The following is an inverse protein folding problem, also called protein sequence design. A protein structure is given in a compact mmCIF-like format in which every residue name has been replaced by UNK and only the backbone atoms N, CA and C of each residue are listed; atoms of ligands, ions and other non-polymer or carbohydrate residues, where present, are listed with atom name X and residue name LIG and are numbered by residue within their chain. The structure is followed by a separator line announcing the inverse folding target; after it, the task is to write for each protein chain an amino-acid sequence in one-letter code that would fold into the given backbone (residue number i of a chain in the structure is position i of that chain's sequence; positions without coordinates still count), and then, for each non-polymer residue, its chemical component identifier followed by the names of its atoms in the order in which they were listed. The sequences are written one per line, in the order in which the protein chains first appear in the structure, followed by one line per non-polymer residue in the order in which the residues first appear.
data_IF_480185852758
#
_entry.id   IF_480185852758
#
_cell.length_a   1.000
_cell.length_b   1.000
_cell.length_c   1.000
_cell.angle_alpha   90.00
_cell.angle_beta   90.00
_cell.angle_gamma   90.00
#
_symmetry.space_group_name_H-M   'P 1'
#
loop_
_entity.id
_entity.type
_entity.pdbx_description
1 polymer ?
#
# COMPACT_ATOMS: atom_id res chain seq x y z
N UNK A 1 46.99 48.83 42.74
CA UNK A 1 45.79 49.18 43.07
C UNK A 1 45.12 50.10 42.00
N UNK A 2 44.38 49.30 41.10
CA UNK A 2 43.57 50.08 40.33
C UNK A 2 42.70 50.98 41.27
N UNK A 3 42.56 52.34 40.69
CA UNK A 3 41.39 53.29 41.29
C UNK A 3 40.17 52.50 41.14
N UNK A 4 39.20 52.73 41.85
CA UNK A 4 37.39 52.18 42.28
C UNK A 4 37.18 52.64 41.06
N UNK A 5 37.34 54.12 40.34
CA UNK A 5 37.05 54.44 39.23
C UNK A 5 37.16 53.85 38.35
N UNK A 6 38.01 52.74 37.81
CA UNK A 6 38.43 52.12 36.71
C UNK A 6 37.41 50.50 37.31
N UNK A 7 38.28 50.07 38.25
CA UNK A 7 37.56 48.26 38.22
C UNK A 7 36.31 48.28 38.90
N UNK A 8 35.38 49.07 38.88
CA UNK A 8 33.84 48.93 39.22
C UNK A 8 33.31 48.52 37.64
N UNK A 9 33.57 49.82 36.89
CA UNK A 9 33.27 49.49 35.40
C UNK A 9 33.62 48.15 34.90
N UNK A 10 35.09 47.91 34.86
CA UNK A 10 35.48 46.60 34.44
C UNK A 10 34.61 45.41 34.91
N UNK A 11 34.18 45.26 35.80
CA UNK A 11 33.53 44.37 36.85
C UNK A 11 32.22 44.04 36.22
N UNK A 12 31.56 45.52 35.80
CA UNK A 12 30.32 45.69 35.60
C UNK A 12 30.10 45.19 33.93
N UNK A 13 30.75 45.61 33.03
CA UNK A 13 31.03 44.90 31.76
C UNK A 13 31.67 43.42 31.88
N UNK A 14 32.49 43.13 32.82
CA UNK A 14 32.60 41.48 33.10
C UNK A 14 31.30 41.10 32.85
N UNK A 15 30.97 41.04 33.94
CA UNK A 15 29.67 40.89 34.47
C UNK A 15 28.18 40.60 33.34
N UNK A 16 28.20 41.92 32.61
CA UNK A 16 27.05 42.16 31.41
C UNK A 16 27.25 40.89 30.35
N UNK A 17 28.83 40.44 29.91
CA UNK A 17 29.55 40.04 29.11
C UNK A 17 28.88 38.42 29.83
N UNK A 18 29.25 37.88 30.98
CA UNK A 18 28.85 36.79 31.58
C UNK A 18 27.38 36.18 31.45
N UNK A 19 26.05 37.65 32.03
CA UNK A 19 25.02 37.72 31.43
C UNK A 19 24.87 37.01 29.52
N UNK A 20 25.16 37.89 28.70
CA UNK A 20 25.32 37.44 27.39
C UNK A 20 25.57 35.93 27.22
N UNK A 21 26.63 35.54 27.89
CA UNK A 21 27.35 34.18 27.52
C UNK A 21 26.16 33.12 28.08
N UNK A 22 25.42 33.74 29.18
CA UNK A 22 24.44 32.90 29.80
C UNK A 22 23.00 32.98 29.21
N UNK A 23 22.65 33.50 27.81
CA UNK A 23 21.48 33.73 26.99
C UNK A 23 20.74 34.92 27.79
N UNK A 24 21.16 35.76 28.46
CA UNK A 24 20.57 37.05 29.27
C UNK A 24 20.71 38.15 28.36
N UNK A 25 20.68 38.75 26.97
CA UNK A 25 20.32 39.57 26.34
C UNK A 25 19.44 40.59 26.45
N UNK A 26 18.70 40.41 27.65
CA UNK A 26 17.94 42.01 28.48
C UNK A 26 18.78 42.87 28.91
N UNK A 27 20.02 42.17 29.57
CA UNK A 27 20.93 43.20 30.51
C UNK A 27 21.30 44.22 29.94
N UNK A 28 21.35 45.35 30.07
CA UNK A 28 22.36 46.16 29.82
C UNK A 28 22.70 46.73 30.79
N UNK A 29 23.97 48.11 30.29
CA UNK A 29 25.17 48.76 30.99
C UNK A 29 24.65 49.97 30.91
N UNK A 30 24.13 50.64 32.09
CA UNK A 30 24.54 51.92 32.45
C UNK A 30 25.66 52.21 32.82
N UNK A 31 26.37 53.48 32.12
CA UNK A 31 27.70 54.02 32.47
C UNK A 31 27.38 55.61 32.19
N UNK A 32 26.60 56.08 32.49
CA UNK A 32 25.93 57.73 32.06
C UNK A 32 27.03 58.27 32.81
N UNK A 33 27.90 58.48 34.08
CA UNK A 33 28.46 59.16 34.33
C UNK A 33 30.01 59.44 34.47
N UNK A 34 30.66 58.31 33.14
CA UNK A 34 32.06 57.86 32.59
C UNK A 34 32.59 58.13 31.45
N UNK A 35 32.49 59.14 30.83
CA UNK A 35 32.47 59.61 29.67
C UNK A 35 33.62 58.32 29.18
N UNK A 36 34.52 57.89 29.79
CA UNK A 36 35.63 56.95 28.91
C UNK A 36 34.83 55.38 29.09
N UNK A 37 33.50 55.27 29.72
CA UNK A 37 33.11 54.01 29.13
C UNK A 37 32.07 53.79 28.97
N UNK A 38 31.79 54.89 28.40
CA UNK A 38 30.08 55.18 27.39
C UNK A 38 29.86 54.63 26.25
N UNK A 39 31.44 54.66 25.15
CA UNK A 39 31.12 54.55 23.91
C UNK A 39 31.20 52.24 24.26
N UNK A 40 32.13 51.91 24.73
CA UNK A 40 31.88 50.70 25.27
C UNK A 40 30.50 50.03 26.08
N UNK A 41 29.78 51.04 26.60
CA UNK A 41 28.42 50.67 27.22
C UNK A 41 27.46 50.63 26.18
N UNK A 42 27.39 51.51 25.19
CA UNK A 42 26.75 52.00 24.34
C UNK A 42 27.21 50.64 22.96
N UNK A 43 28.26 50.26 22.67
CA UNK A 43 28.49 48.75 22.46
C UNK A 43 27.86 47.97 22.66
N UNK A 44 28.23 47.87 23.59
CA UNK A 44 27.42 46.33 24.36
C UNK A 44 26.26 46.16 24.22
N UNK A 45 25.30 47.69 24.78
CA UNK A 45 24.14 47.33 24.43
C UNK A 45 23.43 47.55 22.61
N UNK A 46 23.92 47.89 21.89
CA UNK A 46 23.86 47.46 20.34
C UNK A 46 23.79 46.01 20.18
N UNK A 47 25.26 45.52 20.97
CA UNK A 47 25.22 43.74 20.53
C UNK A 47 24.18 42.99 21.42
N UNK A 48 23.85 43.41 22.65
CA UNK A 48 22.78 42.80 23.10
C UNK A 48 20.98 43.37 22.45
N UNK A 49 21.39 44.14 22.17
CA UNK A 49 19.62 44.62 21.33
C UNK A 49 20.06 43.26 20.07
N UNK A 50 21.07 43.78 19.28
CA UNK A 50 21.26 42.76 18.08
C UNK A 50 21.07 41.33 18.47
N UNK A 51 21.53 40.48 19.44
CA UNK A 51 21.08 39.47 19.72
C UNK A 51 20.18 39.30 20.20
N UNK A 52 19.06 40.41 20.91
CA UNK A 52 17.71 39.70 21.23
C UNK A 52 16.80 39.81 20.06
N UNK A 53 17.10 40.66 18.92
CA UNK A 53 16.16 40.68 17.86
C UNK A 53 16.33 39.38 16.61
N UNK A 54 18.21 39.07 16.81
CA UNK A 54 18.75 38.31 15.75
C UNK A 54 17.61 36.57 16.84
N UNK A 55 17.59 36.51 17.45
CA UNK A 55 16.66 35.46 18.72
C UNK A 55 15.57 35.60 18.41
N UNK A 56 14.64 36.67 18.63
CA UNK A 56 13.51 36.76 17.90
C UNK A 56 12.90 36.61 16.67
N UNK A 57 13.87 36.73 15.92
CA UNK A 57 13.49 36.65 14.59
C UNK A 57 13.87 35.04 14.05
N UNK A 58 14.80 34.27 14.44
CA UNK A 58 15.18 33.05 14.59
C UNK A 58 14.05 31.91 15.26
N UNK A 59 13.47 31.94 16.09
CA UNK A 59 12.20 31.68 16.81
C UNK A 59 11.17 32.06 15.91
N UNK A 60 11.00 33.17 15.51
CA UNK A 60 9.85 33.38 15.02
C UNK A 60 9.68 32.14 13.47
N UNK A 61 11.00 32.42 13.41
CA UNK A 61 11.31 31.68 11.65
C UNK A 61 10.96 30.63 11.98
N UNK A 62 11.56 30.01 12.93
CA UNK A 62 11.16 28.15 13.42
C UNK A 62 10.18 27.92 13.65
N UNK A 63 9.18 29.03 14.05
CA UNK A 63 7.76 28.93 15.01
C UNK A 63 6.45 28.70 12.88
N UNK A 64 6.92 30.06 12.43
CA UNK A 64 6.51 30.07 11.01
C UNK A 64 6.32 28.60 10.42
N UNK A 65 7.67 28.33 9.91
CA UNK A 65 7.87 26.82 9.19
C UNK A 65 7.34 25.68 9.64
N UNK A 66 7.39 25.73 11.33
CA UNK A 66 6.42 24.71 12.21
C UNK A 66 4.87 24.81 11.68
N UNK A 67 4.22 25.99 11.54
CA UNK A 67 2.88 25.84 11.26
C UNK A 67 3.03 25.73 10.25
N UNK A 68 3.34 26.19 9.28
CA UNK A 68 3.37 25.75 7.95
C UNK A 68 3.50 24.26 7.35
N UNK A 69 4.32 23.45 7.96
CA UNK A 69 4.33 22.11 7.89
C UNK A 69 2.90 21.37 8.33
N UNK A 70 2.54 21.80 9.79
CA UNK A 70 1.84 21.29 10.06
C UNK A 70 0.14 21.65 8.89
N UNK A 71 0.34 22.70 8.84
CA UNK A 71 -0.96 23.02 8.06
C UNK A 71 -0.43 21.98 6.65
N UNK A 72 -0.05 22.20 6.11
CA UNK A 72 0.40 21.03 5.18
C UNK A 72 0.07 19.75 4.89
N UNK A 73 0.34 19.40 6.55
CA UNK A 73 0.16 17.89 6.92
C UNK A 73 -1.45 17.76 7.26
N UNK A 74 -2.14 18.56 7.69
CA UNK A 74 -3.35 18.63 8.12
C UNK A 74 -4.31 19.11 6.56
N UNK A 75 -4.03 19.27 5.60
CA UNK A 75 -4.54 19.54 4.31
C UNK A 75 -4.72 18.37 3.19
N UNK A 76 -3.83 17.26 4.03
CA UNK A 76 -3.69 16.19 3.29
C UNK A 76 -5.07 15.28 3.53
N UNK A 77 -5.62 14.82 2.61
CA UNK A 77 -6.79 14.29 2.96
C UNK A 77 -6.67 12.10 3.54
N UNK A 78 -5.35 12.06 3.04
CA UNK A 78 -4.92 10.67 3.89
C UNK A 78 -4.63 10.43 5.35
N UNK A 79 -4.73 9.56 5.71
CA UNK A 79 -4.12 9.84 7.32
C UNK A 79 -2.68 9.70 7.64
N UNK A 80 -2.18 10.03 8.05
CA UNK A 80 -0.73 10.36 8.47
C UNK A 80 -0.21 10.25 10.01
N UNK A 81 0.38 9.74 10.33
CA UNK A 81 0.98 9.49 11.45
C UNK A 81 2.87 9.22 11.66
N UNK A 82 3.23 10.11 12.48
CA UNK A 82 4.42 10.40 12.19
C UNK A 82 5.24 10.17 13.83
N UNK A 83 5.83 8.93 13.96
CA UNK A 83 6.87 8.22 15.18
C UNK A 83 8.00 8.85 15.10
N UNK A 84 8.47 9.13 16.21
CA UNK A 84 10.24 9.14 16.55
C UNK A 84 10.85 7.63 16.52
N UNK A 85 11.56 8.00 16.66
CA UNK A 85 12.72 6.71 17.17
C UNK A 85 12.38 5.31 18.37
N UNK A 86 12.02 6.41 19.05
CA UNK A 86 11.31 5.93 20.04
C UNK A 86 9.47 5.30 20.34
N UNK A 87 9.22 5.63 19.02
CA UNK A 87 8.36 4.91 18.45
C UNK A 87 7.07 6.24 19.48
N UNK A 88 6.96 6.85 19.68
CA UNK A 88 6.62 8.31 20.44
C UNK A 88 5.80 8.88 19.02
N UNK A 89 4.27 9.64 18.77
CA UNK A 89 4.04 10.08 17.98
C UNK A 89 4.11 11.43 18.41
N UNK A 90 5.02 11.80 17.47
CA UNK A 90 5.68 12.82 16.75
C UNK A 90 4.41 14.12 16.19
N UNK A 91 3.82 13.63 15.38
CA UNK A 91 2.62 14.57 14.69
C UNK A 91 1.46 13.58 14.09
N UNK A 92 0.29 13.90 13.76
CA UNK A 92 -0.45 13.08 13.24
C UNK A 92 -1.98 13.92 12.49
N UNK A 93 -1.90 14.06 11.80
CA UNK A 93 -3.20 15.07 11.38
C UNK A 93 -4.92 14.51 11.00
N UNK A 94 -5.26 15.35 10.89
CA UNK A 94 -6.83 15.72 11.21
C UNK A 94 -7.37 14.11 10.72
N UNK A 95 -6.96 14.02 9.48
CA UNK A 95 -7.94 12.59 9.14
C UNK A 95 -7.41 11.67 9.85
N UNK A 96 -6.44 11.36 10.11
CA UNK A 96 -5.77 9.73 11.29
C UNK A 96 -6.22 10.31 12.62
N UNK A 97 -6.51 11.40 12.70
CA UNK A 97 -7.41 11.48 13.90
C UNK A 97 -8.68 11.09 14.32
N UNK A 98 -9.57 11.52 12.66
CA UNK A 98 -10.62 10.88 13.03
C UNK A 98 -10.88 9.42 12.45
N UNK A 99 -9.83 8.52 11.61
CA UNK A 99 -10.06 7.08 11.36
C UNK A 99 -9.72 6.36 12.77
N UNK A 100 -8.63 7.26 13.32
CA UNK A 100 -8.47 6.46 14.75
C UNK A 100 -9.43 6.48 15.72
N UNK A 101 -10.58 7.47 15.79
CA UNK A 101 -11.27 7.89 16.75
C UNK A 101 -10.29 8.57 17.85
N UNK A 102 -9.64 9.66 17.97
CA UNK A 102 -8.01 9.88 19.16
C UNK A 102 -8.59 11.33 18.99
N UNK A 103 -7.78 11.93 20.43
CA UNK A 103 -8.17 13.30 20.49
C UNK A 103 -6.64 13.76 20.28
N UNK A 104 -5.93 15.02 19.52
CA UNK A 104 -4.62 14.92 19.46
C UNK A 104 -3.86 15.17 21.24
N UNK A 105 -4.70 16.11 21.81
CA UNK A 105 -4.02 15.99 23.09
C UNK A 105 -3.80 14.79 23.92
N UNK A 106 -4.31 13.41 23.46
CA UNK A 106 -4.67 12.37 24.15
C UNK A 106 -3.10 11.62 23.50
N UNK A 107 -2.77 11.82 22.24
CA UNK A 107 -1.90 11.23 21.41
C UNK A 107 -0.20 11.38 21.34
N UNK A 108 -0.18 13.14 21.23
CA UNK A 108 0.96 13.67 21.04
C UNK A 108 2.25 13.61 22.28
N UNK A 109 2.64 12.70 21.83
CA UNK A 109 4.53 12.46 22.75
C UNK A 109 3.97 11.62 23.45
N UNK A 110 2.81 10.44 23.13
CA UNK A 110 2.95 9.58 23.99
C UNK A 110 3.21 7.94 23.13
N UNK A 111 3.46 7.11 23.79
CA UNK A 111 3.85 6.19 22.61
C UNK A 111 2.68 5.45 21.80
N UNK A 112 3.21 5.01 20.92
CA UNK A 112 2.20 4.24 19.85
C UNK A 112 1.50 3.21 20.73
N UNK A 113 2.98 2.51 20.85
CA UNK A 113 2.86 0.72 22.01
C UNK A 113 1.72 0.81 22.72
N UNK A 114 1.46 1.76 23.82
CA UNK A 114 0.83 2.34 25.16
C UNK A 114 -0.54 2.49 24.72
N UNK A 115 -0.93 3.00 23.24
CA UNK A 115 -1.93 3.77 22.64
C UNK A 115 -2.86 2.45 21.99
N UNK A 116 -1.60 1.38 21.56
CA UNK A 116 -2.49 0.57 20.76
C UNK A 116 -2.71 -0.29 21.66
N UNK A 117 -3.05 -0.54 22.97
CA UNK A 117 -3.47 -1.49 23.89
C UNK A 117 -5.43 -0.67 24.01
N UNK A 118 -5.71 0.45 23.10
CA UNK A 118 -6.87 1.20 23.34
C UNK A 118 -7.31 1.27 22.47
N UNK A 119 -6.80 1.15 20.87
CA UNK A 119 -6.88 1.13 19.79
C UNK A 119 -6.85 0.27 18.97
N UNK A 120 -7.37 -0.86 18.78
CA UNK A 120 -7.04 -1.89 17.86
C UNK A 120 -6.39 -1.67 16.66
N UNK A 121 -6.70 -0.55 15.70
CA UNK A 121 -6.61 0.02 14.23
C UNK A 121 -4.93 0.45 14.66
N UNK A 122 -4.87 1.14 15.62
CA UNK A 122 -3.53 1.09 15.77
C UNK A 122 -2.26 0.62 16.42
N UNK A 123 -2.99 -0.63 16.75
CA UNK A 123 -2.49 -1.94 17.35
C UNK A 123 -1.80 -2.60 16.27
N UNK A 124 -2.83 -2.91 14.73
CA UNK A 124 -2.72 -3.29 13.48
C UNK A 124 -1.75 -2.75 13.01
N UNK A 125 -1.60 -1.51 13.13
CA UNK A 125 -0.35 -0.64 12.16
C UNK A 125 1.08 -1.03 12.87
N UNK A 126 1.05 -0.73 14.54
CA UNK A 126 1.99 -0.59 15.05
C UNK A 126 2.66 -2.23 15.41
N UNK A 127 1.78 -2.96 14.90
CA UNK A 127 2.53 -4.41 14.86
C UNK A 127 2.71 -4.79 13.37
N UNK A 128 2.62 -3.98 12.40
CA UNK A 128 3.00 -4.36 11.03
C UNK A 128 4.00 -3.23 10.36
N UNK A 129 4.38 -2.22 11.29
CA UNK A 129 5.67 -1.87 11.16
C UNK A 129 6.84 -2.46 12.16
N UNK A 130 6.59 -3.14 13.05
CA UNK A 130 7.38 -4.27 13.77
C UNK A 130 7.70 -5.03 12.65
N UNK A 131 6.91 -5.99 12.19
CA UNK A 131 6.90 -6.76 11.35
C UNK A 131 6.85 -6.82 9.62
N UNK A 132 7.84 -5.96 8.94
CA UNK A 132 7.40 -5.75 7.76
C UNK A 132 7.20 -6.85 6.49
N UNK A 133 7.37 -8.20 7.15
CA UNK A 133 7.31 -9.41 6.37
C UNK A 133 6.20 -10.33 5.86
N UNK A 134 5.16 -9.67 6.87
CA UNK A 134 4.11 -10.42 6.44
C UNK A 134 2.87 -9.74 5.48
N UNK A 135 2.45 -10.42 4.35
CA UNK A 135 1.48 -10.10 3.62
C UNK A 135 0.19 -8.76 3.95
N UNK A 136 0.50 -7.68 3.68
CA UNK A 136 -0.41 -6.38 4.41
C UNK A 136 -1.75 -6.91 3.47
N UNK A 137 -2.92 -7.37 3.98
CA UNK A 137 -4.14 -7.06 3.57
C UNK A 137 -4.73 -5.33 3.54
N UNK A 138 -5.51 -5.04 2.70
CA UNK A 138 -5.96 -4.24 3.02
C UNK A 138 -6.99 -3.34 4.45
N UNK A 139 -6.67 -2.38 4.94
CA UNK A 139 -7.54 -2.30 6.11
C UNK A 139 -9.06 -2.10 6.06
N UNK A 140 -9.66 -2.75 6.59
CA UNK A 140 -11.21 -2.67 6.62
C UNK A 140 -11.84 -1.33 7.78
N UNK A 141 -11.98 -0.27 7.46
CA UNK A 141 -12.61 0.68 8.54
C UNK A 141 -13.38 1.00 8.09
N UNK A 142 -14.57 1.10 9.50
CA UNK A 142 -15.85 1.82 9.20
C UNK A 142 -16.16 3.23 9.97
N UNK A 143 -16.02 4.09 9.14
CA UNK A 143 -16.12 5.40 9.65
C UNK A 143 -16.97 6.34 8.82
N UNK A 144 -17.96 6.84 9.42
CA UNK A 144 -19.08 7.98 8.72
C UNK A 144 -20.33 6.97 8.23
N UNK A 145 -20.59 5.85 8.78
CA UNK A 145 -21.52 5.09 8.75
C UNK A 145 -21.09 4.36 6.95
N UNK A 146 -19.79 4.67 6.56
CA UNK A 146 -19.51 3.48 5.43
C UNK A 146 -18.51 2.90 5.61
N UNK A 147 -18.07 1.88 4.93
CA UNK A 147 -17.19 0.87 4.79
C UNK A 147 -16.08 1.76 3.69
N UNK A 148 -15.22 1.61 4.45
CA UNK A 148 -13.31 2.06 3.47
C UNK A 148 -12.70 1.19 3.93
N UNK A 149 -11.71 1.05 2.23
CA UNK A 149 -10.53 0.46 2.61
C UNK A 149 -9.43 1.18 2.81
N UNK A 150 -8.17 0.87 3.55
CA UNK A 150 -7.49 1.60 3.40
C UNK A 150 -6.09 0.52 3.43
N UNK A 151 -4.83 0.93 2.67
CA UNK A 151 -3.90 0.05 2.58
C UNK A 151 -2.57 0.93 3.04
N UNK A 152 -1.98 0.57 4.15
CA UNK A 152 -1.18 0.88 4.90
C UNK A 152 0.32 0.71 4.17
N UNK A 153 1.50 2.27 4.42
CA UNK A 153 2.45 2.65 3.90
C UNK A 153 3.58 3.05 4.83
N UNK A 154 4.37 2.41 4.98
CA UNK A 154 5.48 3.05 6.36
C UNK A 154 6.28 2.98 5.45
N UNK A 155 7.15 4.52 5.75
CA UNK A 155 8.40 5.34 5.11
C UNK A 155 9.37 5.22 6.16
N UNK A 156 10.48 5.30 6.38
CA UNK A 156 11.24 5.68 7.47
C UNK A 156 12.57 6.64 6.86
N UNK A 157 12.23 7.76 7.47
CA UNK A 157 12.99 8.88 7.52
C UNK A 157 14.23 8.23 8.16
N UNK A 158 14.93 9.26 7.21
CA UNK A 158 16.78 8.85 7.30
C UNK A 158 17.32 9.87 7.20
N UNK A 159 17.93 10.59 7.85
CA UNK A 159 18.83 11.70 7.92
C UNK A 159 20.51 11.20 7.18
N UNK A 160 20.23 11.92 6.16
CA UNK A 160 21.34 12.04 4.80
C UNK A 160 22.79 12.78 5.10
N UNK A 161 22.75 13.79 6.13
CA UNK A 161 23.46 15.01 6.71
C UNK A 161 24.56 14.68 7.58
N UNK A 162 24.12 13.30 8.35
CA UNK A 162 24.80 13.22 9.72
C UNK A 162 26.56 12.65 8.83
N UNK A 163 27.77 13.92 9.51
CA UNK A 163 28.59 13.49 9.13
C UNK A 163 29.31 12.54 9.94
N UNK A 164 28.83 11.30 10.36
CA UNK A 164 29.00 9.87 10.94
C UNK A 164 29.00 8.83 9.85
N UNK A 165 29.40 7.96 9.64
CA UNK A 165 29.60 7.02 8.04
C UNK A 165 28.02 6.24 8.23
N UNK A 166 27.21 6.60 9.45
CA UNK A 166 25.93 5.26 9.63
C UNK A 166 24.83 6.49 9.36
N UNK A 167 23.78 5.65 8.26
CA UNK A 167 22.46 6.48 8.08
C UNK A 167 21.41 7.13 9.23
N UNK A 168 21.60 8.04 10.22
CA UNK A 168 20.70 8.09 11.08
C UNK A 168 19.20 8.17 10.83
N UNK A 169 18.54 7.23 11.55
CA UNK A 169 16.76 7.03 11.41
C UNK A 169 16.02 8.10 12.33
N UNK A 170 15.71 8.56 11.68
CA UNK A 170 14.57 9.57 12.29
C UNK A 170 13.28 9.13 13.11
N UNK A 171 12.81 8.48 12.88
CA UNK A 171 11.30 7.79 12.85
C UNK A 171 10.84 7.09 11.83
N UNK A 172 9.44 7.15 11.96
CA UNK A 172 8.75 6.52 10.76
C UNK A 172 7.68 7.15 10.92
N UNK A 173 6.68 7.16 9.12
CA UNK A 173 5.88 7.76 9.03
C UNK A 173 4.85 6.70 9.05
N UNK A 174 3.78 6.33 9.12
CA UNK A 174 2.25 5.66 8.89
C UNK A 174 1.88 6.32 8.16
N UNK A 175 1.04 6.35 6.35
CA UNK A 175 0.15 6.76 5.49
C UNK A 175 -0.85 5.57 5.32
N UNK A 176 -1.93 6.20 5.57
CA UNK A 176 -3.06 4.78 5.24
C UNK A 176 -3.79 5.86 4.06
N UNK A 177 -3.31 5.12 2.50
CA UNK A 177 -3.89 5.18 1.44
C UNK A 177 -5.55 5.08 1.63
N UNK A 178 -6.62 5.93 0.88
CA UNK A 178 -7.87 5.06 1.14
C UNK A 178 -8.01 4.29 -0.27
N UNK A 179 -8.75 3.65 -0.73
CA UNK A 179 -8.19 2.32 -2.04
C UNK A 179 -9.73 1.83 -2.15
N UNK A 180 -11.04 2.62 -1.49
CA UNK A 180 -12.39 2.13 -1.65
C UNK A 180 -12.68 2.04 -2.78
N UNK A 181 -12.86 3.41 -3.34
CA UNK A 181 -13.17 3.71 -5.06
C UNK A 181 -12.45 1.95 -5.86
N UNK A 182 -10.82 1.74 -5.70
CA UNK A 182 -10.15 0.80 -6.20
C UNK A 182 -11.19 -0.54 -6.04
N UNK A 183 -11.24 -0.57 -5.09
CA UNK A 183 -11.76 -1.77 -4.56
C UNK A 183 -13.49 -1.88 -5.22
N UNK A 184 -14.43 -0.99 -4.62
CA UNK A 184 -15.67 -0.84 -5.34
C UNK A 184 -15.43 -1.38 -7.06
N UNK A 185 -14.58 -0.70 -7.72
CA UNK A 185 -14.32 -0.65 -9.29
C UNK A 185 -13.72 -2.48 -9.82
N UNK A 186 -13.09 -2.59 -8.88
CA UNK A 186 -12.52 -3.95 -9.38
C UNK A 186 -13.45 -4.71 -8.70
N UNK A 187 -14.23 -4.89 -7.85
CA UNK A 187 -15.13 -5.77 -7.16
C UNK A 187 -16.53 -5.50 -8.42
N UNK A 188 -17.04 -4.48 -8.61
CA UNK A 188 -17.80 -4.01 -9.87
C UNK A 188 -17.36 -4.52 -11.18
N UNK A 189 -15.97 -4.37 -11.74
CA UNK A 189 -15.44 -5.09 -12.69
C UNK A 189 -15.54 -6.47 -12.62
N UNK A 190 -15.13 -7.56 -11.81
CA UNK A 190 -15.68 -8.67 -11.22
C UNK A 190 -17.16 -9.24 -11.45
N UNK A 191 -17.41 -8.86 -10.86
CA UNK A 191 -19.30 -8.95 -11.03
C UNK A 191 -19.56 -8.53 -12.26
N UNK A 192 -19.69 -7.38 -12.88
CA UNK A 192 -19.90 -7.10 -14.31
C UNK A 192 -19.99 -8.61 -15.18
N UNK A 193 -18.44 -8.95 -15.34
CA UNK A 193 -17.82 -10.31 -16.04
C UNK A 193 -18.55 -11.32 -15.93
N UNK A 194 -18.57 -11.68 -14.43
CA UNK A 194 -19.22 -13.14 -14.01
C UNK A 194 -20.86 -12.73 -14.19
N UNK A 195 -21.61 -12.11 -14.20
CA UNK A 195 -22.86 -11.53 -14.15
C UNK A 195 -23.04 -12.23 -16.26
N UNK A 196 -22.45 -11.03 -16.92
CA UNK A 196 -22.00 -11.11 -18.17
C UNK A 196 -21.83 -12.68 -19.13
N UNK A 197 -20.69 -13.38 -18.45
CA UNK A 197 -20.65 -14.96 -18.62
C UNK A 197 -21.32 -15.97 -17.95
N UNK A 198 -22.34 -15.50 -17.26
CA UNK A 198 -23.73 -15.91 -17.00
C UNK A 198 -24.59 -16.34 -17.98
N UNK A 199 -25.20 -15.14 -18.30
CA UNK A 199 -25.70 -14.18 -19.35
C UNK A 199 -25.41 -14.53 -20.47
N UNK A 200 -24.64 -14.40 -21.25
CA UNK A 200 -23.80 -15.43 -22.87
C UNK A 200 -24.53 -16.99 -22.41
N UNK A 201 -23.83 -17.70 -21.31
CA UNK A 201 -23.68 -19.39 -21.23
C UNK A 201 -25.46 -20.17 -21.89
N UNK A 202 -26.30 -19.08 -21.26
CA UNK A 202 -27.95 -19.39 -21.24
C UNK A 202 -28.13 -19.39 -22.60
N UNK A 203 -27.81 -18.48 -23.74
CA UNK A 203 -28.53 -18.41 -24.88
C UNK A 203 -27.36 -19.33 -25.46
N UNK A 204 -26.63 -19.15 -25.39
CA UNK A 204 -24.95 -19.92 -26.04
C UNK A 204 -25.49 -21.73 -26.24
N UNK A 205 -25.66 -22.08 -24.60
CA UNK A 205 -26.36 -23.16 -24.49
C UNK A 205 -27.65 -23.98 -25.10
N UNK A 206 -28.67 -22.77 -25.07
CA UNK A 206 -29.94 -23.24 -25.87
C UNK A 206 -29.35 -23.58 -27.42
N UNK A 207 -28.44 -22.78 -27.86
CA UNK A 207 -28.29 -22.91 -29.50
C UNK A 207 -27.66 -23.91 -30.13
N UNK A 208 -26.85 -24.87 -28.89
CA UNK A 208 -26.10 -26.13 -28.89
C UNK A 208 -27.25 -27.44 -28.91
N UNK A 209 -28.17 -26.75 -27.89
CA UNK A 209 -29.49 -28.13 -28.08
C UNK A 209 -30.08 -28.11 -28.75
N UNK A 210 -30.74 -26.94 -29.86
CA UNK A 210 -31.35 -26.76 -30.74
C UNK A 210 -30.76 -27.27 -31.84
N UNK A 211 -29.29 -27.30 -32.05
CA UNK A 211 -28.51 -27.90 -33.22
C UNK A 211 -28.92 -29.37 -32.84
N UNK A 212 -28.47 -29.76 -31.66
CA UNK A 212 -28.84 -31.37 -30.87
C UNK A 212 -29.42 -31.78 -32.06
N UNK A 213 -30.46 -31.66 -31.55
CA UNK A 213 -32.13 -31.48 -31.75
C UNK A 213 -32.29 -31.64 -33.29
N UNK A 214 -31.83 -30.61 -34.18
CA UNK A 214 -31.77 -30.60 -35.34
C UNK A 214 -31.18 -31.67 -36.16
N UNK A 215 -29.85 -32.26 -35.32
CA UNK A 215 -29.11 -33.54 -35.80
C UNK A 215 -29.45 -34.53 -35.67
N UNK A 216 -30.67 -34.83 -34.83
CA UNK A 216 -31.79 -35.96 -34.48
C UNK A 216 -32.30 -36.90 -35.66
N UNK A 217 -32.25 -37.81 -35.93
CA UNK A 217 -32.35 -38.47 -37.45
C UNK A 217 -34.18 -38.59 -37.11
N UNK A 218 -34.37 -38.59 -36.33
CA UNK A 218 -35.65 -38.41 -35.94
C UNK A 218 -36.81 -36.95 -36.52
N UNK A 219 -36.08 -35.99 -36.22
CA UNK A 219 -36.49 -34.44 -36.68
C UNK A 219 -36.40 -34.82 -38.03
N UNK A 220 -35.53 -35.58 -38.85
CA UNK A 220 -35.21 -35.24 -40.20
C UNK A 220 -33.79 -35.68 -40.57
N UNK A 221 -33.38 -35.66 -41.92
CA UNK A 221 -32.42 -35.99 -41.85
C UNK A 221 -31.73 -34.66 -43.14
N UNK A 222 -30.69 -34.44 -42.20
CA UNK A 222 -29.88 -33.10 -43.04
C UNK A 222 -29.54 -33.19 -44.60
N UNK A 223 -29.43 -32.44 -45.30
CA UNK A 223 -28.91 -32.05 -46.47
C UNK A 223 -26.96 -31.71 -46.25
N UNK A 224 -26.13 -32.34 -47.37
CA UNK A 224 -24.94 -31.73 -46.71
C UNK A 224 -24.29 -30.34 -46.52
N UNK A 225 -24.83 -29.96 -47.15
CA UNK A 225 -25.33 -27.94 -47.10
C UNK A 225 -25.44 -27.70 -45.57
N UNK A 226 -26.89 -28.47 -44.94
CA UNK A 226 -27.23 -28.13 -43.35
C UNK A 226 -26.17 -28.71 -42.71
N UNK A 227 -25.87 -29.74 -43.04
CA UNK A 227 -24.41 -30.16 -42.15
C UNK A 227 -23.94 -29.56 -41.99
N UNK A 228 -23.17 -29.35 -42.98
CA UNK A 228 -21.88 -28.56 -42.98
C UNK A 228 -22.45 -26.64 -42.30
N UNK A 229 -23.70 -26.18 -42.18
CA UNK A 229 -24.07 -24.99 -41.33
C UNK A 229 -23.99 -25.17 -40.19
N UNK A 230 -24.93 -26.40 -39.86
CA UNK A 230 -25.22 -26.54 -38.40
C UNK A 230 -23.29 -26.91 -37.49
N UNK A 231 -22.44 -27.47 -38.24
CA UNK A 231 -21.36 -27.69 -37.59
C UNK A 231 -20.63 -26.31 -37.35
N UNK A 232 -20.75 -25.61 -38.17
CA UNK A 232 -19.99 -24.22 -38.65
C UNK A 232 -20.49 -23.39 -37.23
N UNK A 233 -22.10 -23.53 -36.59
CA UNK A 233 -22.34 -22.72 -35.94
C UNK A 233 -22.29 -23.32 -34.44
N UNK A 234 -22.23 -25.00 -34.61
CA UNK A 234 -21.68 -25.67 -33.06
C UNK A 234 -20.06 -25.21 -32.92
N UNK A 235 -19.30 -25.13 -33.88
CA UNK A 235 -17.81 -25.09 -33.32
C UNK A 235 -17.90 -23.60 -33.32
N UNK A 236 -18.78 -22.25 -33.76
CA UNK A 236 -18.40 -20.64 -32.83
C UNK A 236 -19.32 -20.92 -31.65
N UNK A 237 -20.51 -21.80 -31.51
CA UNK A 237 -20.95 -21.56 -30.08
C UNK A 237 -20.08 -22.08 -29.11
N UNK A 238 -19.72 -22.94 -29.08
CA UNK A 238 -18.56 -24.31 -28.24
C UNK A 238 -17.08 -22.84 -28.35
N UNK A 239 -16.63 -22.72 -29.33
CA UNK A 239 -16.02 -21.23 -29.00
C UNK A 239 -16.19 -20.57 -27.74
N UNK A 240 -17.33 -19.83 -28.40
CA UNK A 240 -18.12 -18.97 -27.66
C UNK A 240 -18.43 -19.14 -26.24
N UNK A 241 -18.38 -20.36 -25.63
CA UNK A 241 -18.44 -21.01 -24.23
C UNK A 241 -16.99 -20.97 -23.81
N UNK A 242 -16.13 -21.77 -24.51
CA UNK A 242 -14.68 -20.99 -24.32
C UNK A 242 -14.13 -19.94 -23.74
N UNK A 243 -14.09 -18.92 -24.54
CA UNK A 243 -14.06 -17.58 -24.03
C UNK A 243 -14.62 -16.96 -23.04
N UNK A 244 -15.98 -17.41 -22.89
CA UNK A 244 -16.80 -17.04 -21.61
C UNK A 244 -16.18 -17.56 -20.47
N UNK A 245 -15.85 -18.96 -20.89
CA UNK A 245 -15.48 -19.83 -19.47
C UNK A 245 -13.98 -19.11 -18.76
N UNK A 246 -13.22 -18.90 -19.72
CA UNK A 246 -11.97 -18.49 -19.57
C UNK A 246 -11.47 -16.80 -19.15
N UNK A 247 -12.65 -16.09 -19.60
CA UNK A 247 -12.60 -14.93 -18.95
C UNK A 247 -13.19 -14.80 -17.78
N UNK A 248 -14.19 -15.81 -17.14
CA UNK A 248 -14.48 -15.80 -16.16
C UNK A 248 -13.71 -16.16 -15.05
N UNK A 249 -12.36 -17.52 -15.40
CA UNK A 249 -11.77 -17.71 -14.54
C UNK A 249 -10.59 -16.93 -14.74
N UNK A 250 -9.98 -16.12 -15.65
CA UNK A 250 -9.30 -15.22 -15.38
C UNK A 250 -9.33 -13.82 -14.00
N UNK A 251 -10.25 -13.24 -14.24
CA UNK A 251 -11.36 -12.54 -13.44
C UNK A 251 -11.47 -13.02 -11.86
N UNK A 252 -11.72 -14.64 -12.12
CA UNK A 252 -11.47 -15.18 -10.60
C UNK A 252 -9.82 -15.10 -10.15
N UNK A 253 -9.15 -15.23 -11.40
CA UNK A 253 -8.15 -15.21 -10.23
C UNK A 253 -7.06 -14.17 -9.89
N UNK A 254 -7.65 -12.81 -10.87
CA UNK A 254 -7.30 -11.51 -10.59
C UNK A 254 -8.23 -11.31 -9.46
N UNK A 255 -9.53 -11.34 -8.74
CA UNK A 255 -10.16 -10.91 -7.73
C UNK A 255 -9.41 -11.68 -6.50
N UNK A 256 -8.15 -12.64 -6.54
CA UNK A 256 -8.21 -14.26 -5.77
C UNK A 256 -9.16 -14.63 -5.06
N UNK A 257 -10.44 -14.60 -5.64
CA UNK A 257 -11.52 -15.22 -5.24
C UNK A 257 -11.56 -16.60 -5.80
N UNK A 258 -10.60 -17.06 -7.07
CA UNK A 258 -10.43 -18.64 -7.08
C UNK A 258 -10.72 -19.57 -5.88
N UNK A 259 -12.00 -20.10 -5.70
CA UNK A 259 -12.12 -20.86 -5.02
C UNK A 259 -11.45 -22.59 -5.45
N UNK A 260 -10.49 -23.31 -4.83
CA UNK A 260 -9.69 -24.55 -5.24
C UNK A 260 -10.62 -25.25 -4.39
N UNK A 261 -10.86 -26.31 -4.51
CA UNK A 261 -11.57 -27.82 -3.85
C UNK A 261 -10.39 -29.14 -4.47
N UNK A 262 -9.36 -28.87 -3.63
CA UNK A 262 -8.34 -29.62 -3.12
C UNK A 262 -9.09 -31.18 -3.01
N UNK A 263 -8.35 -32.42 -3.91
CA UNK A 263 -8.33 -33.87 -3.57
C UNK A 263 -7.49 -34.55 -3.90
N UNK A 264 -7.36 -36.02 -3.72
CA UNK A 264 -6.25 -36.86 -3.93
C UNK A 264 -6.39 -37.64 -5.03
N UNK A 265 -5.28 -36.88 -5.83
CA UNK A 265 -5.60 -37.25 -7.31
C UNK A 265 -4.01 -37.74 -7.89
N UNK A 266 -4.29 -38.84 -8.27
CA UNK A 266 -2.84 -38.95 -9.48
C UNK A 266 -2.58 -38.09 -10.50
N UNK A 267 -1.11 -37.68 -10.62
CA UNK A 267 -0.73 -37.08 -11.60
C UNK A 267 -0.96 -37.96 -12.76
N UNK A 268 -0.79 -39.22 -13.21
CA UNK A 268 -1.37 -39.73 -14.43
C UNK A 268 -2.35 -39.94 -15.29
N UNK A 269 -3.95 -39.18 -14.55
CA UNK A 269 -4.96 -38.94 -14.61
C UNK A 269 -5.01 -37.70 -15.13
N UNK A 270 -4.22 -36.62 -14.63
CA UNK A 270 -4.43 -35.32 -15.26
C UNK A 270 -3.42 -35.50 -16.87
N UNK A 271 -2.31 -35.64 -16.68
CA UNK A 271 -1.50 -35.93 -17.68
C UNK A 271 -2.20 -36.64 -19.23
N UNK A 272 -3.80 -37.38 -18.91
CA UNK A 272 -4.04 -38.67 -19.56
C UNK A 272 -5.08 -37.49 -20.31
N UNK A 273 -5.76 -36.85 -18.95
CA UNK A 273 -6.62 -36.15 -19.47
C UNK A 273 -6.62 -34.94 -20.84
N UNK A 274 -5.24 -34.24 -20.04
CA UNK A 274 -5.07 -33.28 -21.03
C UNK A 274 -4.32 -33.58 -22.21
N UNK A 275 -3.61 -34.45 -22.67
CA UNK A 275 -3.62 -35.48 -23.94
C UNK A 275 -4.11 -35.74 -24.78
N UNK A 276 -5.49 -36.35 -23.97
CA UNK A 276 -6.62 -36.93 -24.58
C UNK A 276 -7.10 -35.46 -25.27
N UNK A 277 -7.57 -34.17 -24.06
CA UNK A 277 -8.02 -32.88 -25.03
C UNK A 277 -7.52 -32.45 -25.95
N UNK A 278 -6.44 -32.55 -26.41
CA UNK A 278 -5.60 -31.74 -27.56
C UNK A 278 -5.42 -32.81 -28.49
N UNK A 279 -5.74 -34.50 -28.02
CA UNK A 279 -4.81 -34.87 -29.31
C UNK A 279 -5.94 -34.57 -30.63
N UNK A 280 -6.99 -34.23 -30.70
CA UNK A 280 -7.29 -34.28 -31.73
C UNK A 280 -7.23 -32.48 -32.62
N UNK A 281 -6.48 -31.90 -31.70
CA UNK A 281 -5.29 -30.29 -32.47
C UNK A 281 -4.10 -31.24 -33.10
N UNK A 282 -3.61 -31.95 -31.92
CA UNK A 282 -2.19 -32.43 -32.10
C UNK A 282 -1.95 -33.02 -33.73
N UNK A 283 -2.93 -34.27 -33.99
CA UNK A 283 -2.86 -34.70 -34.99
C UNK A 283 -2.96 -33.76 -36.42
N UNK A 284 -4.09 -32.97 -35.97
CA UNK A 284 -4.38 -31.65 -36.74
C UNK A 284 -3.40 -30.91 -37.41
N UNK A 285 -2.37 -30.87 -36.92
CA UNK A 285 -0.95 -29.84 -37.07
C UNK A 285 -0.19 -31.11 -37.49
N UNK A 286 -0.08 -32.27 -37.43
CA UNK A 286 0.37 -33.33 -37.37
C UNK A 286 2.23 -33.68 -36.60
N UNK A 287 1.44 -33.15 -35.46
CA UNK A 287 2.38 -33.08 -33.70
C UNK A 287 2.16 -34.70 -33.51
N UNK A 288 3.04 -35.45 -32.94
CA UNK A 288 2.85 -36.63 -32.21
C UNK A 288 3.59 -35.78 -30.29
N UNK A 289 2.89 -36.22 -29.76
CA UNK A 289 2.61 -36.13 -28.22
C UNK A 289 3.34 -37.35 -27.52
N UNK A 290 4.68 -37.26 -27.48
CA UNK A 290 5.22 -38.76 -26.69
C UNK A 290 5.02 -38.38 -25.20
N UNK A 291 5.01 -39.00 -24.23
CA UNK A 291 4.98 -39.19 -22.79
C UNK A 291 5.55 -40.31 -22.34
N UNK A 292 6.88 -39.32 -21.21
CA UNK A 292 7.80 -40.64 -20.89
C UNK A 292 7.47 -40.43 -18.84
N UNK A 293 6.89 -41.94 -18.53
CA UNK A 293 6.52 -41.82 -17.35
C UNK A 293 8.30 -42.66 -16.58
N UNK A 294 8.20 -41.81 -14.91
CA UNK A 294 9.41 -42.28 -14.33
C UNK A 294 9.13 -43.67 -14.18
N UNK A 295 9.97 -44.59 -13.77
CA UNK A 295 9.98 -45.89 -13.62
C UNK A 295 9.17 -46.28 -12.02
N UNK A 296 9.40 -45.33 -11.47
CA UNK A 296 9.23 -44.90 -10.21
C UNK A 296 7.45 -44.48 -10.12
N UNK A 297 7.06 -45.20 -8.76
CA UNK A 297 5.41 -44.92 -8.47
C UNK A 297 5.32 -43.21 -8.35
N UNK A 298 4.22 -42.51 -8.73
CA UNK A 298 4.26 -41.17 -8.80
C UNK A 298 3.52 -41.33 -7.39
N UNK A 299 3.97 -40.32 -6.44
CA UNK A 299 3.10 -39.60 -5.13
C UNK A 299 1.78 -39.53 -5.81
N UNK A 300 0.61 -39.54 -5.24
CA UNK A 300 -0.40 -38.83 -4.76
C UNK A 300 -0.79 -37.32 -4.53
N UNK A 301 -1.10 -36.73 -5.22
CA UNK A 301 -0.87 -35.20 -4.70
C UNK A 301 -2.55 -34.28 -4.36
N UNK A 302 -2.21 -33.60 -3.69
CA UNK A 302 -3.80 -33.44 -3.42
C UNK A 302 -3.51 -31.47 -3.74
N UNK A 303 -4.77 -31.83 -4.94
CA UNK A 303 -4.71 -30.69 -5.61
C UNK A 303 -6.42 -30.31 -6.15
N UNK A 304 -6.53 -29.16 -6.38
CA UNK A 304 -8.01 -29.31 -7.31
C UNK A 304 -7.72 -29.87 -8.72
N UNK A 305 -8.23 -31.51 -9.20
CA UNK A 305 -8.02 -31.94 -10.20
C UNK A 305 -8.46 -31.24 -11.36
N UNK A 306 -9.24 -30.75 -11.77
CA UNK A 306 -10.52 -29.63 -12.50
C UNK A 306 -9.11 -28.39 -12.67
N UNK A 307 -8.87 -27.69 -11.91
CA UNK A 307 -7.85 -26.47 -12.04
C UNK A 307 -6.47 -26.95 -12.51
N UNK A 308 -6.02 -27.93 -12.07
CA UNK A 308 -4.66 -28.34 -12.75
C UNK A 308 -5.04 -29.06 -14.01
N UNK A 309 -6.07 -29.71 -14.46
CA UNK A 309 -6.20 -30.47 -15.89
C UNK A 309 -6.10 -29.21 -16.93
N UNK A 310 -7.21 -28.08 -16.32
CA UNK A 310 -7.38 -26.77 -17.06
C UNK A 310 -5.64 -26.38 -17.43
N UNK A 311 -5.20 -25.77 -16.50
CA UNK A 311 -3.46 -25.35 -16.43
C UNK A 311 -2.92 -26.74 -17.47
N UNK A 312 -3.01 -27.44 -17.40
CA UNK A 312 -1.96 -28.65 -18.37
C UNK A 312 -2.60 -28.52 -19.79
N UNK A 313 -3.95 -28.53 -19.64
CA UNK A 313 -4.70 -28.29 -21.48
C UNK A 313 -4.01 -27.50 -21.69
N UNK A 314 -4.02 -26.03 -21.11
CA UNK A 314 -3.72 -24.67 -21.81
C UNK A 314 -2.45 -24.59 -22.38
N UNK A 315 -1.50 -25.31 -21.29
CA UNK A 315 0.03 -25.34 -21.98
C UNK A 315 0.37 -26.71 -23.06
N UNK A 316 -0.41 -27.42 -22.81
CA UNK A 316 -0.48 -28.29 -24.26
C UNK A 316 -1.19 -27.90 -25.62
N UNK A 317 -2.43 -26.95 -25.10
CA UNK A 317 -2.78 -26.41 -26.74
C UNK A 317 -1.78 -25.51 -26.94
N UNK A 318 -0.98 -24.67 -26.45
CA UNK A 318 -0.28 -23.85 -26.59
C UNK A 318 1.27 -24.10 -27.48
N UNK A 319 1.49 -25.23 -26.55
CA UNK A 319 2.61 -25.98 -27.39
C UNK A 319 2.65 -26.68 -28.65
N UNK A 320 1.07 -26.87 -29.27
CA UNK A 320 0.86 -27.14 -30.43
C UNK A 320 0.30 -26.11 -31.53
N UNK A 321 0.29 -25.27 -31.18
CA UNK A 321 0.29 -24.37 -32.21
C UNK A 321 1.09 -23.57 -32.51
#
# INVERSE_FOLDING_TARGET
WLPRSISKPIQELTRGILEIANHNYEKRLDMSGREEFREVADSFNRMAERLTEYRASTLNDILSAKKFLEAIVNSIDEPIIGLNRNREILFINNEALTVLNLKREEVIRRSAEELSLKNDLLRRLVRELVNPGEKKEPLKIYADNKESYFKASYITIINAEADDDEPHNLGDVILLKNITEFKELDSAKTTFISTISHELKTPISAILMSLQLLEDKRVGVLNDEQEQLSNSIKENADRLLGITGELLNMTQVEAGKLQMMPKITKPIELIEYAIKANQVQADKFGIQIEVEYPEEKMPKLFVDSEKIAWVLTNLLSNAIR
#
